data_IF_556437718698
#
_entry.id   IF_556437718698
#
_cell.length_a   1.000
_cell.length_b   1.000
_cell.length_c   1.000
_cell.angle_alpha   90.00
_cell.angle_beta   90.00
_cell.angle_gamma   90.00
#
_symmetry.space_group_name_H-M   'P 1'
#
loop_
_entity.id
_entity.type
_entity.pdbx_description
1 polymer ?
#
# COMPACT_ATOMS: atom_id res chain seq x y z
N UNK A 1 11.27 7.40 44.00
CA UNK A 1 11.15 6.67 43.17
C UNK A 1 9.83 5.67 43.26
N UNK A 2 8.70 6.04 42.61
CA UNK A 2 7.28 5.43 43.35
C UNK A 2 7.44 4.24 41.91
N UNK A 3 7.38 3.18 43.11
CA UNK A 3 7.35 1.38 42.32
C UNK A 3 5.78 1.42 41.68
N UNK A 4 5.57 1.80 40.28
CA UNK A 4 4.22 0.78 40.07
C UNK A 4 4.03 -0.23 41.05
N UNK A 5 2.84 -0.36 40.95
CA UNK A 5 2.48 -1.99 41.87
C UNK A 5 2.95 -2.78 40.66
N UNK A 6 3.23 -3.95 40.75
CA UNK A 6 3.28 -4.50 39.52
C UNK A 6 1.72 -5.10 39.01
N UNK A 7 0.91 -4.73 39.60
CA UNK A 7 -0.43 -5.14 39.21
C UNK A 7 -0.76 -4.35 37.81
N UNK A 8 -0.42 -2.93 38.20
CA UNK A 8 -0.30 -1.89 37.34
C UNK A 8 0.15 -2.66 36.23
N UNK A 9 1.29 -2.33 36.75
CA UNK A 9 1.84 -2.61 35.52
C UNK A 9 1.30 -4.03 34.46
N UNK A 10 1.40 -5.02 34.99
CA UNK A 10 0.56 -6.02 34.61
C UNK A 10 -0.77 -6.05 33.50
N UNK A 11 -1.35 -5.40 34.61
CA UNK A 11 -2.42 -4.76 33.51
C UNK A 11 -2.34 -3.93 32.62
N UNK A 12 -1.52 -2.89 32.60
CA UNK A 12 -1.05 -2.27 31.13
C UNK A 12 -1.02 -2.78 29.94
N UNK A 13 0.18 -4.01 30.38
CA UNK A 13 0.98 -4.75 29.15
C UNK A 13 -0.62 -5.70 28.67
N UNK A 14 -1.18 -6.24 29.40
CA UNK A 14 -2.11 -6.96 28.87
C UNK A 14 -3.09 -5.73 28.12
N UNK A 15 -3.13 -4.63 28.01
CA UNK A 15 -4.08 -3.49 27.48
C UNK A 15 -3.46 -3.59 26.30
N UNK A 16 -2.09 -3.41 26.30
CA UNK A 16 -1.07 -3.13 25.52
C UNK A 16 -0.88 -4.13 24.22
N UNK A 17 -1.27 -5.60 25.16
CA UNK A 17 -1.31 -7.11 24.25
C UNK A 17 -2.45 -7.39 23.60
N UNK A 18 -3.76 -6.70 24.00
CA UNK A 18 -5.26 -7.13 23.54
C UNK A 18 -5.04 -5.93 22.65
N UNK A 19 -5.17 -4.97 22.43
CA UNK A 19 -4.44 -3.87 21.09
C UNK A 19 -3.63 -4.25 19.99
N UNK A 20 -2.58 -4.80 20.33
CA UNK A 20 -1.56 -5.33 19.15
C UNK A 20 -2.71 -6.34 18.73
N UNK A 21 -2.66 -7.16 19.57
CA UNK A 21 -4.00 -8.28 18.90
C UNK A 21 -5.04 -8.16 18.01
N UNK A 22 -5.17 -7.11 18.52
CA UNK A 22 -6.67 -6.75 17.59
C UNK A 22 -6.67 -5.27 16.42
N UNK A 23 -5.23 -4.92 16.67
CA UNK A 23 -4.76 -4.83 15.63
C UNK A 23 -3.72 -5.92 14.48
N UNK A 24 -3.64 -6.69 15.02
CA UNK A 24 -2.83 -7.50 14.17
C UNK A 24 -4.34 -8.49 13.10
N UNK A 25 -4.99 -8.41 13.67
CA UNK A 25 -6.46 -9.53 13.42
C UNK A 25 -7.06 -8.10 12.06
N UNK A 26 -7.34 -7.42 12.40
CA UNK A 26 -7.81 -6.05 10.98
C UNK A 26 -6.84 -5.31 9.98
N UNK A 27 -5.04 -5.72 10.51
CA UNK A 27 -4.19 -5.38 9.67
C UNK A 27 -4.34 -6.93 8.23
N UNK A 28 -4.52 -8.13 9.11
CA UNK A 28 -4.84 -9.75 8.27
C UNK A 28 -5.75 -9.50 7.49
N UNK A 29 -7.14 -9.27 7.89
CA UNK A 29 -8.43 -8.72 7.31
C UNK A 29 -8.07 -7.62 6.10
N UNK A 30 -7.51 -6.85 6.06
CA UNK A 30 -7.20 -6.00 5.57
C UNK A 30 -6.45 -6.53 4.16
N UNK A 31 -5.19 -6.92 4.77
CA UNK A 31 -4.62 -7.54 3.38
C UNK A 31 -4.78 -8.54 2.55
N UNK A 32 -5.95 -9.10 3.16
CA UNK A 32 -6.63 -10.20 2.48
C UNK A 32 -7.67 -9.66 1.68
N UNK A 33 -8.14 -8.53 2.16
CA UNK A 33 -8.92 -7.72 0.78
C UNK A 33 -8.19 -6.97 0.09
N UNK A 34 -7.20 -6.88 0.14
CA UNK A 34 -6.08 -5.86 -0.76
C UNK A 34 -5.52 -7.06 -1.86
N UNK A 35 -4.77 -8.15 -1.60
CA UNK A 35 -4.85 -9.48 -2.04
C UNK A 35 -5.69 -10.13 -3.36
N UNK A 36 -6.95 -10.65 -2.43
CA UNK A 36 -7.57 -11.14 -2.76
C UNK A 36 -9.32 -10.50 -3.81
N UNK A 37 -9.40 -9.57 -3.29
CA UNK A 37 -10.10 -8.64 -4.10
C UNK A 37 -9.91 -7.05 -4.29
N UNK A 38 -9.12 -6.69 -4.07
CA UNK A 38 -8.82 -5.03 -5.06
C UNK A 38 -7.44 -5.60 -5.99
N UNK A 39 -6.77 -6.28 -5.39
CA UNK A 39 -5.82 -6.18 -6.54
C UNK A 39 -6.15 -7.03 -7.59
N UNK A 40 -6.94 -8.27 -7.69
CA UNK A 40 -7.63 -8.51 -9.24
C UNK A 40 -8.28 -7.88 -9.75
N UNK A 41 -9.15 -6.68 -9.25
CA UNK A 41 -10.30 -6.16 -9.69
C UNK A 41 -9.05 -4.96 -10.55
N UNK A 42 -8.27 -4.54 -9.89
CA UNK A 42 -7.39 -3.04 -9.94
C UNK A 42 -6.83 -3.98 -11.34
N UNK A 43 -6.26 -4.68 -11.21
CA UNK A 43 -5.83 -5.33 -12.80
C UNK A 43 -6.29 -5.34 -13.82
N UNK A 44 -8.15 -5.92 -13.27
CA UNK A 44 -8.47 -5.99 -14.29
C UNK A 44 -8.98 -4.71 -14.91
N UNK A 45 -9.61 -3.75 -14.57
CA UNK A 45 -10.04 -2.47 -14.73
C UNK A 45 -8.68 -1.94 -15.55
N UNK A 46 -7.44 -1.97 -15.18
CA UNK A 46 -6.24 -1.99 -15.96
C UNK A 46 -6.31 -2.68 -17.36
N UNK A 47 -6.45 -3.93 -17.70
CA UNK A 47 -6.66 -4.86 -18.59
C UNK A 47 -7.76 -4.17 -19.57
N UNK A 48 -8.98 -3.69 -19.04
CA UNK A 48 -10.25 -2.86 -19.61
C UNK A 48 -9.37 -1.48 -19.89
N UNK A 49 -8.36 -1.31 -19.62
CA UNK A 49 -8.18 0.48 -20.58
C UNK A 49 -8.32 1.48 -19.07
N UNK A 50 -8.90 1.13 -17.93
CA UNK A 50 -9.05 2.03 -16.53
C UNK A 50 -7.84 3.01 -16.62
N UNK A 51 -7.80 4.60 -16.77
CA UNK A 51 -7.02 5.11 -16.19
C UNK A 51 -6.30 5.01 -14.99
N UNK A 52 -5.16 4.35 -14.78
CA UNK A 52 -4.08 4.67 -13.82
C UNK A 52 -4.24 5.01 -12.38
N UNK A 53 -4.55 6.58 -12.58
CA UNK A 53 -4.69 7.40 -11.69
C UNK A 53 -6.23 7.37 -10.72
N UNK A 54 -7.45 7.10 -11.59
CA UNK A 54 -8.31 6.33 -11.21
C UNK A 54 -8.17 5.08 -10.31
N UNK A 55 -7.54 4.72 -10.79
CA UNK A 55 -7.36 3.05 -9.91
C UNK A 55 -6.93 2.71 -9.04
N UNK A 56 -5.62 4.10 -9.28
CA UNK A 56 -5.10 4.51 -7.42
C UNK A 56 -5.81 5.01 -6.61
N UNK A 57 -6.77 6.10 -6.79
CA UNK A 57 -7.51 6.58 -5.80
C UNK A 57 -8.89 5.71 -5.64
N UNK A 58 -9.46 4.93 -6.49
CA UNK A 58 -10.57 3.93 -5.91
C UNK A 58 -9.76 2.48 -5.08
N UNK A 59 -9.26 2.41 -5.44
CA UNK A 59 -8.47 1.10 -4.85
C UNK A 59 -7.54 1.34 -3.39
N UNK A 60 -7.20 2.55 -3.14
CA UNK A 60 -6.75 3.32 -1.98
C UNK A 60 -5.44 2.90 -1.39
N UNK A 61 -4.12 2.76 -2.70
CA UNK A 61 -3.06 2.39 -2.54
C UNK A 61 -1.96 3.60 -2.68
N UNK A 62 -0.85 3.52 -2.68
CA UNK A 62 0.06 4.12 -3.15
C UNK A 62 0.69 4.10 -4.52
N UNK A 63 1.40 4.90 -5.28
CA UNK A 63 1.73 4.60 -6.51
C UNK A 63 2.23 3.79 -6.83
N UNK A 64 3.77 3.46 -5.53
CA UNK A 64 4.62 1.99 -5.40
C UNK A 64 4.13 0.71 -5.73
N UNK A 65 2.60 0.44 -4.95
CA UNK A 65 1.57 -0.64 -4.77
C UNK A 65 1.15 -0.94 -6.31
N UNK A 66 0.24 0.06 -6.75
CA UNK A 66 -0.39 0.13 -7.92
C UNK A 66 0.94 -0.49 -8.75
N UNK A 67 1.84 0.56 -9.45
CA UNK A 67 3.14 -0.08 -10.47
C UNK A 67 3.88 -1.36 -10.37
N UNK A 68 4.08 -1.97 -8.82
CA UNK A 68 4.34 -3.34 -8.84
C UNK A 68 3.46 -4.25 -9.29
N UNK A 69 2.37 -3.99 -8.80
CA UNK A 69 0.95 -5.00 -9.29
C UNK A 69 0.79 -4.69 -11.02
N UNK A 70 1.29 -3.88 -11.57
CA UNK A 70 1.21 -3.61 -12.92
C UNK A 70 2.40 -4.40 -13.96
N UNK A 71 3.39 -4.25 -13.40
CA UNK A 71 4.34 -4.77 -13.27
C UNK A 71 4.47 -6.49 -13.30
N UNK A 72 3.78 -7.23 -12.15
CA UNK A 72 3.69 -8.35 -12.23
C UNK A 72 2.35 -9.50 -12.99
N UNK A 73 1.81 -8.32 -13.38
CA UNK A 73 0.59 -8.68 -14.72
C UNK A 73 1.05 -8.70 -15.44
N UNK A 74 2.06 -8.29 -16.03
CA UNK A 74 2.60 -8.08 -17.48
C UNK A 74 2.23 -7.10 -18.37
N UNK A 75 1.51 -5.76 -17.60
CA UNK A 75 0.95 -4.40 -17.89
C UNK A 75 2.31 -3.55 -18.17
N UNK A 76 2.12 -2.86 -19.21
CA UNK A 76 3.31 -1.98 -19.89
C UNK A 76 3.14 -0.61 -19.00
N UNK A 77 4.29 -0.30 -17.99
CA UNK A 77 4.27 0.81 -17.09
C UNK A 77 4.81 1.71 -18.36
N UNK A 78 4.64 2.59 -19.12
CA UNK A 78 5.51 3.22 -19.95
C UNK A 78 6.30 4.23 -19.14
N UNK A 79 7.90 3.58 -19.50
CA UNK A 79 8.97 4.24 -19.06
C UNK A 79 9.05 5.17 -18.83
N UNK A 80 9.61 5.88 -17.74
CA UNK A 80 9.74 7.20 -17.55
C UNK A 80 10.61 7.84 -18.42
N UNK A 81 9.76 8.14 -19.66
CA UNK A 81 10.94 8.82 -20.94
C UNK A 81 12.20 9.84 -20.19
N UNK A 82 13.07 9.24 -19.95
CA UNK A 82 14.48 10.35 -19.76
C UNK A 82 14.19 12.04 -19.79
N UNK A 83 14.32 12.81 -18.98
CA UNK A 83 14.47 14.00 -19.70
C UNK A 83 15.02 14.87 -20.94
N UNK A 84 14.60 14.89 -21.65
CA UNK A 84 15.14 15.36 -23.30
C UNK A 84 16.41 16.68 -22.66
N UNK A 85 17.18 15.88 -23.19
CA UNK A 85 18.56 17.28 -22.97
C UNK A 85 18.53 18.06 -23.82
N UNK A 86 17.92 19.44 -23.15
CA UNK A 86 17.48 20.51 -23.92
C UNK A 86 18.41 21.13 -24.16
N UNK A 87 18.85 20.68 -25.85
CA UNK A 87 20.26 20.75 -26.59
C UNK A 87 20.23 22.32 -26.59
N UNK A 88 21.82 22.65 -26.45
CA UNK A 88 22.52 23.35 -26.48
C UNK A 88 22.47 24.11 -27.68
N UNK A 89 21.56 25.34 -27.71
CA UNK A 89 21.96 26.26 -29.13
C UNK A 89 23.13 26.83 -28.85
N UNK A 90 24.17 26.26 -30.04
CA UNK A 90 25.13 26.87 -30.25
C UNK A 90 24.46 27.97 -31.76
N UNK A 91 25.42 29.43 -32.05
CA UNK A 91 25.16 29.92 -32.59
C UNK A 91 24.46 31.57 -32.35
#
# INVERSE_FOLDING_TARGET
>A
MTEIPEEQQAAALRAVKDAGERRAALLKQAEEILTKEIKPAAMNAARLGAGRSRIRQLAGVGPSVLYRWLGEAGLPVREKSAPARKGKRSS
#
